data_IF_744969425399
#
_entry.id   IF_744969425399
#
_cell.length_a   1.000
_cell.length_b   1.000
_cell.length_c   1.000
_cell.angle_alpha   90.00
_cell.angle_beta   90.00
_cell.angle_gamma   90.00
#
_symmetry.space_group_name_H-M   'P 1'
#
loop_
_entity.id
_entity.type
_entity.pdbx_description
1 polymer ?
#
# COMPACT_ATOMS: atom_id res chain seq x y z
N UNK A 1 -51.23 -18.02 -64.78
CA UNK A 1 -51.99 -17.12 -64.95
C UNK A 1 -52.17 -16.45 -63.69
N UNK A 2 -52.25 -15.05 -63.73
CA UNK A 2 -53.15 -14.01 -63.07
C UNK A 2 -51.76 -13.13 -61.97
N UNK A 3 -51.98 -11.98 -62.74
CA UNK A 3 -51.05 -11.00 -62.16
C UNK A 3 -52.08 -9.77 -60.70
N UNK A 4 -51.53 -8.99 -60.52
CA UNK A 4 -50.99 -8.32 -59.62
C UNK A 4 -51.63 -7.30 -59.00
N UNK A 5 -51.75 -6.75 -57.81
CA UNK A 5 -52.59 -5.86 -57.25
C UNK A 5 -51.47 -5.14 -56.62
N UNK A 6 -51.09 -4.08 -57.41
CA UNK A 6 -50.88 -2.63 -56.40
C UNK A 6 -51.62 -1.99 -55.63
N UNK A 7 -50.89 -1.65 -54.17
CA UNK A 7 -51.65 -0.66 -53.22
C UNK A 7 -50.56 0.38 -52.93
N UNK A 8 -50.78 1.10 -53.08
CA UNK A 8 -50.61 2.74 -53.35
C UNK A 8 -49.94 3.45 -51.33
N UNK A 9 -48.85 3.58 -51.32
CA UNK A 9 -48.71 4.54 -50.76
C UNK A 9 -49.63 5.55 -50.08
N UNK A 10 -49.59 6.50 -48.37
CA UNK A 10 -50.42 7.46 -48.09
C UNK A 10 -49.12 8.59 -47.99
N UNK A 11 -48.40 9.38 -48.64
CA UNK A 11 -47.61 10.54 -48.04
C UNK A 11 -48.56 11.13 -46.51
N UNK A 12 -47.82 10.88 -45.42
CA UNK A 12 -48.36 11.62 -44.46
C UNK A 12 -46.93 12.56 -43.74
N UNK A 13 -47.13 13.83 -44.15
CA UNK A 13 -46.63 15.00 -44.10
C UNK A 13 -46.90 14.89 -42.69
N UNK A 14 -45.93 15.89 -41.65
CA UNK A 14 -45.95 16.32 -40.75
C UNK A 14 -45.18 16.07 -39.05
N UNK A 15 -44.80 17.37 -39.31
CA UNK A 15 -43.93 17.80 -38.05
C UNK A 15 -42.33 17.66 -37.76
N UNK A 16 -41.79 18.17 -38.41
CA UNK A 16 -40.49 18.89 -37.79
C UNK A 16 -41.01 19.44 -36.53
N UNK A 17 -40.84 19.03 -35.58
CA UNK A 17 -40.59 19.45 -34.27
C UNK A 17 -39.24 19.49 -33.97
N UNK A 18 -38.57 20.71 -34.40
CA UNK A 18 -37.79 21.69 -33.63
C UNK A 18 -37.45 21.69 -32.51
N UNK A 19 -36.37 20.75 -31.37
CA UNK A 19 -36.46 20.90 -30.13
C UNK A 19 -35.59 21.61 -30.18
N UNK A 20 -35.52 22.83 -29.16
CA UNK A 20 -34.45 24.18 -28.60
C UNK A 20 -32.94 23.51 -28.22
N UNK A 21 -32.07 23.44 -28.72
CA UNK A 21 -31.02 23.17 -28.13
C UNK A 21 -30.64 24.74 -27.65
N UNK A 22 -30.83 24.31 -26.26
CA UNK A 22 -30.31 25.89 -25.23
C UNK A 22 -29.95 24.96 -24.07
N UNK A 23 -29.07 23.73 -24.04
CA UNK A 23 -27.94 23.09 -23.11
C UNK A 23 -26.98 23.78 -23.34
N UNK A 24 -26.81 25.41 -22.10
CA UNK A 24 -25.21 25.61 -21.71
C UNK A 24 -24.66 24.76 -21.41
N UNK A 25 -23.17 24.44 -21.91
CA UNK A 25 -22.30 23.89 -21.36
C UNK A 25 -22.60 24.33 -19.85
N UNK A 26 -22.47 23.27 -18.75
CA UNK A 26 -22.32 23.64 -17.66
C UNK A 26 -21.01 23.48 -17.34
N UNK A 27 -20.10 24.49 -17.22
CA UNK A 27 -18.99 24.74 -16.78
C UNK A 27 -18.56 23.98 -15.30
N UNK A 28 -18.56 22.94 -15.36
CA UNK A 28 -17.87 22.84 -14.31
C UNK A 28 -16.96 23.36 -13.10
N UNK A 29 -16.93 24.10 -12.26
CA UNK A 29 -16.13 24.93 -11.62
C UNK A 29 -14.57 23.89 -11.84
N UNK A 30 -13.83 24.59 -11.97
CA UNK A 30 -12.50 23.56 -12.16
C UNK A 30 -12.09 23.77 -10.16
N UNK A 31 -11.91 22.53 -10.26
CA UNK A 31 -11.16 22.35 -9.14
C UNK A 31 -10.26 22.88 -8.13
N UNK A 32 -10.72 23.24 -7.12
CA UNK A 32 -9.96 24.23 -6.11
C UNK A 32 -8.83 23.54 -6.12
N UNK A 33 -7.69 22.90 -6.93
CA UNK A 33 -6.14 22.80 -6.47
C UNK A 33 -5.91 22.11 -7.87
N UNK A 34 -4.86 23.89 -7.83
CA UNK A 34 -4.04 23.98 -9.38
C UNK A 34 -2.99 22.77 -9.14
N UNK A 35 -2.69 22.18 -9.95
CA UNK A 35 -1.44 21.58 -10.18
C UNK A 35 -0.28 21.83 -9.59
N UNK A 36 -0.04 23.00 -9.01
CA UNK A 36 0.95 23.55 -8.63
C UNK A 36 0.65 23.57 -7.06
N UNK A 37 -0.31 23.06 -6.49
CA UNK A 37 -0.51 22.84 -4.57
C UNK A 37 -0.26 21.88 -4.57
N UNK A 38 -0.40 20.38 -5.76
CA UNK A 38 0.26 19.25 -5.41
C UNK A 38 1.77 18.75 -5.49
N UNK A 39 2.18 19.61 -6.58
CA UNK A 39 3.72 19.72 -6.77
C UNK A 39 4.30 20.02 -5.29
N UNK A 40 3.80 21.14 -4.69
CA UNK A 40 4.79 22.00 -3.76
C UNK A 40 4.31 20.68 -2.26
N UNK A 41 3.13 20.23 -2.28
CA UNK A 41 3.14 19.26 -0.80
C UNK A 41 4.32 18.01 -1.29
N UNK A 42 4.24 17.53 -2.68
CA UNK A 42 5.36 16.56 -3.03
C UNK A 42 6.68 16.85 -3.01
N UNK A 43 7.01 18.18 -3.44
CA UNK A 43 8.38 18.28 -2.99
C UNK A 43 8.65 18.67 -1.24
N UNK A 44 8.00 19.06 -0.95
CA UNK A 44 7.94 19.65 0.78
C UNK A 44 8.32 17.53 1.50
N UNK A 45 7.32 16.59 1.38
CA UNK A 45 7.19 15.53 1.71
C UNK A 45 8.40 14.78 1.20
N UNK A 46 8.52 14.74 -0.55
CA UNK A 46 10.09 14.67 -0.73
C UNK A 46 11.52 15.26 0.17
N UNK A 47 11.95 16.65 0.47
CA UNK A 47 12.54 17.03 1.05
C UNK A 47 12.39 16.61 2.61
N UNK A 48 11.68 16.43 3.01
CA UNK A 48 11.32 15.85 4.53
C UNK A 48 11.91 14.42 4.61
N UNK A 49 11.87 13.79 3.61
CA UNK A 49 12.17 11.92 3.82
C UNK A 49 13.53 12.39 3.39
N UNK A 50 14.24 13.04 2.96
CA UNK A 50 15.85 13.42 2.32
C UNK A 50 16.42 13.61 3.28
N UNK A 51 15.91 14.42 4.02
CA UNK A 51 16.24 15.13 5.37
C UNK A 51 16.29 14.31 6.03
N UNK A 52 15.17 13.49 6.86
CA UNK A 52 15.29 12.11 7.70
C UNK A 52 16.61 11.28 7.20
N UNK A 53 16.13 11.02 5.60
CA UNK A 53 17.48 9.56 5.70
C UNK A 53 18.62 9.95 5.69
N UNK A 54 19.13 11.47 5.28
CA UNK A 54 20.45 12.29 5.51
C UNK A 54 20.82 12.21 7.11
N UNK A 55 19.88 12.75 7.71
CA UNK A 55 19.87 12.77 9.48
C UNK A 55 19.99 11.59 9.95
N UNK A 56 19.18 10.24 9.73
CA UNK A 56 19.61 9.00 9.63
C UNK A 56 21.09 8.78 9.53
N UNK A 57 21.33 8.65 8.31
CA UNK A 57 23.10 7.99 7.99
C UNK A 57 24.27 8.84 8.15
N UNK A 58 23.59 10.00 8.94
CA UNK A 58 25.02 11.20 9.65
C UNK A 58 25.28 10.71 10.93
N UNK A 59 23.67 9.93 12.01
CA UNK A 59 23.74 9.71 13.01
C UNK A 59 22.81 10.88 14.33
N UNK A 60 22.59 11.60 13.19
CA UNK A 60 22.28 12.89 14.09
C UNK A 60 23.03 13.78 14.97
N UNK A 61 23.87 13.48 15.22
CA UNK A 61 24.90 14.22 15.61
C UNK A 61 24.83 13.67 17.02
N UNK A 62 24.37 12.73 17.32
CA UNK A 62 24.85 12.08 18.94
C UNK A 62 23.83 10.58 18.95
N UNK A 63 23.97 9.52 19.49
CA UNK A 63 23.57 8.60 19.45
C UNK A 63 22.06 8.18 20.05
N UNK A 64 22.08 8.90 20.90
CA UNK A 64 20.71 9.42 21.52
C UNK A 64 19.63 9.93 20.66
N UNK A 65 20.12 10.99 19.97
CA UNK A 65 19.16 11.50 19.13
C UNK A 65 18.72 10.70 17.85
N UNK A 66 20.03 9.56 17.46
CA UNK A 66 19.79 8.75 16.84
C UNK A 66 18.71 7.40 16.74
N UNK A 67 18.73 7.38 18.43
CA UNK A 67 17.75 5.99 18.99
C UNK A 67 16.36 6.77 19.01
N UNK A 68 16.11 8.09 19.63
CA UNK A 68 14.87 8.74 19.60
C UNK A 68 14.09 9.04 18.30
N UNK A 69 14.99 9.72 17.51
CA UNK A 69 14.71 9.56 15.78
C UNK A 69 14.32 8.22 15.30
N UNK A 70 15.41 6.98 15.19
CA UNK A 70 15.13 5.83 14.86
C UNK A 70 13.55 5.43 15.25
N UNK A 71 13.31 5.48 16.20
CA UNK A 71 11.92 4.27 17.01
C UNK A 71 10.94 5.37 16.96
N UNK A 72 11.01 6.75 17.40
CA UNK A 72 9.55 7.44 17.48
C UNK A 72 9.12 7.88 15.86
N UNK A 73 10.65 8.63 15.18
CA UNK A 73 10.38 8.89 13.95
C UNK A 73 9.92 7.70 13.49
N UNK A 74 9.95 6.62 12.81
CA UNK A 74 9.17 5.93 12.19
C UNK A 74 7.92 5.63 13.23
N UNK A 75 7.62 5.58 14.47
CA UNK A 75 6.05 5.37 15.05
C UNK A 75 5.37 6.63 14.26
N UNK A 76 6.29 7.79 14.26
CA UNK A 76 5.15 8.92 13.74
C UNK A 76 5.19 8.85 12.35
N UNK A 77 5.81 8.54 11.75
CA UNK A 77 5.58 8.24 9.88
C UNK A 77 4.56 7.04 10.24
N UNK A 78 4.62 5.61 10.54
CA UNK A 78 3.52 4.83 10.65
C UNK A 78 2.19 5.28 11.37
N UNK A 79 1.89 5.97 11.99
CA UNK A 79 0.56 6.43 12.82
C UNK A 79 0.39 7.71 12.00
N UNK A 80 0.90 8.30 10.97
CA UNK A 80 0.33 9.22 10.13
C UNK A 80 -0.21 8.64 8.92
N UNK A 81 0.27 7.95 8.70
CA UNK A 81 0.56 6.71 7.56
C UNK A 81 -1.10 5.65 7.92
N UNK A 82 -1.41 5.46 9.16
CA UNK A 82 -2.43 4.77 9.58
C UNK A 82 -3.56 6.36 9.72
N UNK A 83 -3.96 6.86 10.31
CA UNK A 83 -4.51 8.04 10.44
C UNK A 83 -4.94 8.52 9.26
N UNK A 84 -3.92 9.03 7.87
CA UNK A 84 -4.54 9.16 6.33
C UNK A 84 -4.96 8.16 5.53
N UNK A 85 -4.68 7.23 5.99
CA UNK A 85 -5.47 5.63 5.45
C UNK A 85 -7.10 5.55 5.89
N UNK A 86 -6.53 6.03 7.09
CA UNK A 86 -8.59 6.25 7.67
C UNK A 86 -9.24 7.12 7.41
N UNK A 87 -8.68 8.50 7.66
CA UNK A 87 -9.51 9.53 6.96
C UNK A 87 -9.45 9.35 5.77
N UNK A 88 -8.78 9.01 4.91
CA UNK A 88 -9.02 8.52 2.93
C UNK A 88 -10.61 7.58 2.99
N UNK A 89 -10.36 6.22 3.81
CA UNK A 89 -11.03 5.39 3.51
C UNK A 89 -12.62 5.84 4.22
N UNK A 90 -12.89 7.01 4.96
CA UNK A 90 -14.11 7.58 5.23
C UNK A 90 -14.71 8.62 4.74
N UNK A 91 -14.03 8.91 3.23
CA UNK A 91 -14.31 9.94 1.96
C UNK A 91 -15.81 8.98 1.84
N UNK A 92 -16.49 9.43 1.51
CA UNK A 92 -17.70 8.11 0.67
C UNK A 92 -17.42 8.07 -0.54
N UNK A 93 -16.69 8.41 -1.60
CA UNK A 93 -16.38 8.03 -3.01
C UNK A 93 -15.43 7.40 -3.13
N UNK A 94 -15.06 6.61 -1.95
CA UNK A 94 -13.52 5.94 -2.13
C UNK A 94 -14.15 4.50 -2.63
N UNK A 95 -13.12 4.48 -3.64
CA UNK A 95 -13.36 2.81 -4.70
C UNK A 95 -12.28 1.66 -3.75
N UNK A 96 -12.62 0.71 -3.44
CA UNK A 96 -11.85 0.14 -2.77
C UNK A 96 -11.48 0.12 -0.98
N UNK A 97 -12.58 0.92 -0.60
CA UNK A 97 -12.49 1.77 1.39
C UNK A 97 -11.92 -0.35 1.62
N UNK A 98 -12.28 -1.25 1.80
CA UNK A 98 -11.92 -2.27 2.88
C UNK A 98 -10.02 -1.87 2.54
N UNK A 99 -9.84 -2.01 1.30
CA UNK A 99 -8.27 -1.64 1.11
C UNK A 99 -7.40 -1.02 1.98
N UNK A 100 -8.04 0.31 2.01
CA UNK A 100 -7.46 1.20 2.92
C UNK A 100 -7.78 1.31 4.10
N UNK A 101 -8.96 0.54 4.61
CA UNK A 101 -8.85 0.26 6.54
C UNK A 101 -7.94 -0.72 6.79
N UNK A 102 -7.34 -1.60 5.99
CA UNK A 102 -6.12 -2.74 6.16
C UNK A 102 -5.11 -1.74 5.90
N UNK A 103 -5.13 -1.44 5.25
CA UNK A 103 -3.71 -0.43 5.11
C UNK A 103 -3.59 0.52 6.12
N UNK A 104 -4.94 0.79 7.12
CA UNK A 104 -4.75 1.83 8.17
C UNK A 104 -4.49 0.56 9.04
N UNK A 105 -5.07 -0.02 9.11
CA UNK A 105 -4.70 -1.06 10.20
C UNK A 105 -3.36 -1.34 10.34
N UNK A 106 -2.87 -2.08 9.12
CA UNK A 106 -1.26 -2.55 9.42
C UNK A 106 -0.33 -1.63 9.73
N UNK A 107 -0.68 -0.13 9.37
CA UNK A 107 0.03 1.04 9.39
C UNK A 107 0.25 1.30 11.25
N UNK A 108 -1.18 0.60 11.67
CA UNK A 108 -1.38 1.21 13.32
C UNK A 108 -0.46 -0.35 13.72
N UNK A 109 -0.81 -1.20 13.36
CA UNK A 109 0.50 -2.52 14.51
C UNK A 109 1.71 -1.84 14.11
N UNK A 110 2.36 -1.76 12.90
CA UNK A 110 3.53 -0.96 12.70
C UNK A 110 4.12 0.13 13.50
N UNK A 111 3.13 1.20 13.93
CA UNK A 111 3.25 2.34 14.75
C UNK A 111 2.97 1.40 16.12
N UNK A 112 2.56 0.82 16.78
CA UNK A 112 2.43 -0.35 18.02
C UNK A 112 3.73 -0.74 18.19
N UNK A 113 4.29 -1.47 17.53
CA UNK A 113 5.13 -1.99 17.55
C UNK A 113 6.83 -1.51 17.87
N UNK A 114 6.62 -0.06 16.80
CA UNK A 114 7.56 0.57 16.92
C UNK A 114 7.62 1.52 17.95
N UNK A 115 6.31 1.88 18.94
CA UNK A 115 6.24 2.51 20.46
C UNK A 115 6.77 1.42 21.16
N UNK A 116 6.04 0.45 21.30
CA UNK A 116 6.62 -0.54 22.34
C UNK A 116 8.57 -0.59 21.98
N UNK A 117 8.77 -0.54 21.11
CA UNK A 117 9.89 -0.87 20.71
C UNK A 117 10.98 0.77 21.02
N UNK A 118 10.83 2.00 21.47
CA UNK A 118 11.15 2.45 21.59
C UNK A 118 10.62 2.77 23.14
N UNK A 119 10.08 2.59 23.90
CA UNK A 119 9.59 3.14 24.59
C UNK A 119 10.74 1.94 26.07
N UNK A 120 11.27 1.05 25.38
CA UNK A 120 12.09 -0.22 25.90
C UNK A 120 13.68 0.59 25.86
N UNK A 121 14.41 0.97 25.03
CA UNK A 121 15.30 1.34 24.33
C UNK A 121 15.67 2.94 24.56
N UNK A 122 14.19 3.66 24.59
CA UNK A 122 14.47 5.06 24.76
C UNK A 122 13.74 6.03 26.21
N UNK A 123 13.14 4.69 26.96
CA UNK A 123 12.35 5.30 28.20
C UNK A 123 13.05 4.25 29.25
N UNK A 124 13.09 3.15 29.09
CA UNK A 124 13.33 2.47 30.27
C UNK A 124 15.10 2.16 30.02
N UNK A 125 15.76 2.75 28.49
CA UNK A 125 16.91 2.27 28.74
C UNK A 125 17.62 0.85 28.77
N UNK A 126 16.74 -0.09 28.16
CA UNK A 126 17.06 -1.55 28.35
C UNK A 126 17.19 -2.02 26.90
N UNK A 127 17.28 -3.05 26.75
CA UNK A 127 17.60 -3.63 25.58
C UNK A 127 16.07 -4.34 25.68
N UNK A 128 15.40 -4.55 24.18
CA UNK A 128 14.05 -5.03 24.18
C UNK A 128 14.29 -6.28 24.28
N UNK A 129 13.28 -7.17 24.92
CA UNK A 129 13.29 -8.57 25.17
C UNK A 129 13.00 -9.47 24.00
N UNK A 130 13.13 -10.51 23.46
CA UNK A 130 12.87 -11.28 22.72
C UNK A 130 12.84 -12.51 22.77
N UNK A 131 11.53 -13.24 22.46
CA UNK A 131 10.23 -12.41 22.19
C UNK A 131 9.63 -11.15 23.03
N UNK A 132 9.31 -10.47 22.36
CA UNK A 132 8.36 -9.34 22.95
C UNK A 132 7.26 -9.05 22.58
N UNK A 133 6.22 -7.80 23.14
CA UNK A 133 5.38 -7.59 22.65
C UNK A 133 4.98 -6.55 21.78
N UNK A 134 6.75 -6.04 20.99
CA UNK A 134 6.62 -5.10 19.84
C UNK A 134 6.34 -6.78 18.77
N UNK A 135 7.01 -7.74 18.92
CA UNK A 135 7.18 -8.53 17.70
C UNK A 135 5.71 -9.22 17.38
N UNK A 136 4.82 -9.17 18.44
CA UNK A 136 3.30 -9.43 18.02
C UNK A 136 2.49 -8.65 17.30
N UNK A 137 3.09 -7.33 17.28
CA UNK A 137 2.54 -5.63 16.30
C UNK A 137 3.05 -5.80 15.34
N UNK A 138 4.30 -6.28 15.01
CA UNK A 138 4.93 -6.77 13.89
C UNK A 138 4.54 -7.87 12.84
N UNK A 139 4.86 -8.94 13.26
CA UNK A 139 3.96 -10.20 12.68
C UNK A 139 2.81 -9.82 12.25
N UNK A 140 1.81 -8.95 13.46
CA UNK A 140 0.20 -8.34 13.20
C UNK A 140 0.18 -7.36 11.65
N UNK A 141 1.19 -6.74 11.33
CA UNK A 141 0.80 -5.80 10.34
C UNK A 141 1.24 -6.21 9.39
N UNK A 142 2.20 -7.71 8.82
CA UNK A 142 1.85 -7.80 7.51
C UNK A 142 0.63 -8.74 6.84
N UNK A 143 -0.05 -9.35 7.42
CA UNK A 143 -1.55 -9.53 7.03
C UNK A 143 -2.49 -8.82 6.82
N UNK A 144 -2.68 -7.55 7.32
CA UNK A 144 -3.62 -7.03 6.97
C UNK A 144 -3.40 -6.34 5.58
N UNK A 145 -1.84 -5.76 5.29
CA UNK A 145 -1.48 -5.74 4.05
C UNK A 145 -1.13 -6.13 3.02
N UNK A 146 -1.40 -7.56 3.58
CA UNK A 146 -1.59 -8.78 1.98
C UNK A 146 -2.52 -8.90 1.36
N UNK A 147 -3.84 -8.95 2.62
CA UNK A 147 -5.26 -8.49 2.10
C UNK A 147 -5.75 -7.26 1.49
N UNK A 148 -4.82 -6.16 2.14
CA UNK A 148 -5.34 -5.05 1.93
C UNK A 148 -4.86 -5.31 0.18
N UNK A 149 -3.33 -5.49 0.08
CA UNK A 149 -3.17 -5.23 -1.89
C UNK A 149 -3.48 -6.51 -2.76
N UNK A 150 -4.37 -7.87 -1.99
CA UNK A 150 -4.93 -8.55 -2.93
C UNK A 150 -6.29 -7.84 -3.33
N UNK A 151 -7.23 -7.07 -1.97
CA UNK A 151 -8.47 -6.06 -1.97
C UNK A 151 -8.05 -5.33 -3.32
N UNK A 152 -6.92 -4.78 -3.09
CA UNK A 152 -6.69 -3.63 -4.29
C UNK A 152 -6.74 -4.37 -6.00
N UNK A 153 -6.05 -5.63 -5.74
CA UNK A 153 -5.37 -6.18 -7.19
C UNK A 153 -6.89 -6.61 -7.62
N UNK A 154 -7.57 -7.41 -6.79
CA UNK A 154 -9.15 -7.84 -7.30
C UNK A 154 -9.90 -6.89 -7.95
N UNK A 155 -9.83 -6.95 -9.02
CA UNK A 155 -10.14 -6.70 -10.77
C UNK A 155 -11.03 -8.20 -10.91
N UNK A 156 -11.85 -8.12 -11.65
CA UNK A 156 -12.33 -9.31 -12.01
C UNK A 156 -11.51 -10.24 -12.64
N UNK A 157 -10.99 -11.04 -11.89
CA UNK A 157 -9.68 -11.53 -13.11
C UNK A 157 -10.30 -13.20 -13.44
N UNK A 158 -9.72 -13.75 -14.45
CA UNK A 158 -10.76 -14.89 -14.79
C UNK A 158 -9.84 -16.23 -13.83
N UNK A 159 -9.75 -17.21 -13.60
CA UNK A 159 -9.06 -18.30 -12.99
C UNK A 159 -7.24 -18.41 -13.77
N UNK A 160 -7.73 -18.10 -14.91
CA UNK A 160 -5.92 -18.30 -15.36
C UNK A 160 -5.31 -16.89 -14.71
N UNK A 161 -6.11 -15.55 -14.73
CA UNK A 161 -5.10 -14.46 -14.41
C UNK A 161 -4.73 -14.61 -12.90
N UNK A 162 -5.44 -15.74 -11.90
CA UNK A 162 -5.28 -15.81 -10.44
C UNK A 162 -4.08 -16.72 -10.64
N UNK A 163 -4.08 -17.81 -11.22
CA UNK A 163 -2.39 -18.80 -11.46
C UNK A 163 -1.57 -18.06 -11.66
N UNK A 164 -1.59 -17.20 -12.94
CA UNK A 164 -0.58 -16.61 -13.52
C UNK A 164 -0.02 -15.15 -12.56
N UNK A 165 -1.01 -14.70 -11.60
CA UNK A 165 -0.88 -13.78 -10.27
C UNK A 165 0.02 -14.18 -9.16
N UNK A 166 -0.17 -15.96 -9.06
CA UNK A 166 0.61 -16.61 -8.19
C UNK A 166 2.25 -17.03 -8.62
N UNK A 167 2.01 -17.37 -9.71
CA UNK A 167 3.27 -17.50 -10.78
C UNK A 167 3.96 -16.40 -10.41
N UNK A 168 3.69 -15.39 -11.01
CA UNK A 168 4.78 -14.16 -10.88
C UNK A 168 5.33 -13.89 -9.59
N UNK A 169 4.33 -14.18 -8.56
CA UNK A 169 4.56 -13.48 -7.09
C UNK A 169 5.83 -14.58 -6.55
N UNK A 170 5.20 -15.79 -7.34
CA UNK A 170 5.99 -17.24 -6.35
C UNK A 170 7.70 -16.75 -7.16
N UNK A 171 7.53 -16.49 -8.37
CA UNK A 171 9.12 -16.17 -9.22
C UNK A 171 9.57 -14.63 -8.64
N UNK A 172 9.05 -13.99 -8.32
CA UNK A 172 9.50 -13.00 -7.33
C UNK A 172 9.87 -13.40 -6.26
N UNK A 173 9.15 -13.60 -5.36
CA UNK A 173 9.75 -14.56 -3.70
C UNK A 173 10.60 -15.34 -3.88
N UNK A 174 10.40 -16.35 -4.54
CA UNK A 174 11.41 -17.17 -4.56
C UNK A 174 12.94 -16.42 -5.31
N UNK A 175 12.94 -15.41 -6.18
CA UNK A 175 14.10 -14.76 -6.18
C UNK A 175 15.28 -13.79 -5.34
N UNK A 176 13.96 -12.92 -4.59
CA UNK A 176 14.05 -12.00 -3.33
C UNK A 176 14.82 -13.23 -2.16
N UNK A 177 14.12 -14.31 -2.12
CA UNK A 177 14.26 -15.16 -0.81
C UNK A 177 16.29 -15.76 -1.21
N UNK A 178 16.15 -16.12 -2.36
CA UNK A 178 17.11 -16.90 -3.03
C UNK A 178 18.45 -16.01 -2.82
N UNK A 179 18.28 -14.50 -3.19
CA UNK A 179 19.21 -13.10 -2.84
C UNK A 179 19.51 -12.94 -1.04
N UNK A 180 18.29 -12.53 -0.40
CA UNK A 180 18.20 -12.97 0.51
C UNK A 180 19.04 -13.65 1.79
N UNK A 181 18.83 -15.16 1.24
CA UNK A 181 19.37 -16.26 1.50
C UNK A 181 21.13 -16.22 1.54
N UNK A 182 21.44 -15.65 0.43
CA UNK A 182 22.73 -15.96 0.26
C UNK A 182 23.53 -14.62 0.74
N UNK A 183 22.88 -13.38 1.02
CA UNK A 183 23.39 -12.15 1.68
C UNK A 183 23.33 -12.00 3.14
N UNK A 184 22.35 -12.40 3.96
CA UNK A 184 21.81 -12.11 5.51
C UNK A 184 21.02 -13.39 6.24
N UNK A 185 20.52 -13.90 5.41
CA UNK A 185 19.67 -15.16 6.21
C UNK A 185 20.19 -16.47 6.32
N UNK A 186 21.44 -16.95 5.60
CA UNK A 186 22.20 -18.06 6.14
C UNK A 186 23.25 -17.37 7.61
N UNK A 187 23.09 -16.22 7.30
CA UNK A 187 24.06 -15.94 8.53
C UNK A 187 22.98 -15.95 9.95
N UNK A 188 21.90 -15.67 9.58
CA UNK A 188 20.47 -15.36 10.64
C UNK A 188 20.61 -17.47 10.86
N UNK A 189 20.19 -18.12 10.37
CA UNK A 189 19.98 -19.43 10.38
C UNK A 189 20.91 -19.70 11.35
N UNK A 190 22.04 -19.69 11.00
CA UNK A 190 23.57 -20.43 11.73
C UNK A 190 23.37 -19.31 13.48
N UNK A 191 22.68 -18.97 13.85
CA UNK A 191 22.55 -18.36 15.51
C UNK A 191 22.29 -19.47 16.34
N UNK A 192 23.06 -19.89 16.95
CA UNK A 192 22.55 -20.37 18.23
C UNK A 192 22.45 -19.23 19.30
N UNK A 193 20.82 -18.63 19.14
CA UNK A 193 20.40 -17.75 19.98
C UNK A 193 19.59 -18.88 21.23
N UNK A 194 19.30 -17.75 22.33
CA UNK A 194 18.89 -18.38 23.51
C UNK A 194 17.26 -19.34 23.49
N UNK A 195 16.91 -19.00 22.26
CA UNK A 195 15.58 -20.16 22.27
C UNK A 195 15.02 -20.29 20.80
N UNK A 196 14.17 -21.31 20.11
CA UNK A 196 13.64 -21.44 19.25
C UNK A 196 12.83 -20.44 18.85
N UNK A 197 12.08 -19.79 19.53
CA UNK A 197 11.26 -18.76 19.88
C UNK A 197 12.22 -16.98 18.76
N UNK A 198 13.14 -17.21 19.48
CA UNK A 198 13.98 -16.37 18.98
C UNK A 198 14.55 -16.53 17.06
N UNK A 199 15.04 -17.57 17.27
CA UNK A 199 14.86 -18.23 15.70
C UNK A 199 13.78 -18.22 14.89
N UNK A 200 12.68 -18.43 15.39
CA UNK A 200 11.67 -18.28 14.42
C UNK A 200 11.15 -16.97 14.15
N UNK A 201 11.46 -15.53 14.97
CA UNK A 201 11.36 -14.25 14.74
C UNK A 201 12.08 -14.12 13.72
N UNK A 202 13.60 -14.08 14.05
CA UNK A 202 14.93 -14.02 13.12
C UNK A 202 14.53 -14.15 11.68
N UNK A 203 14.23 -14.95 11.51
CA UNK A 203 13.45 -15.78 10.09
C UNK A 203 11.76 -15.32 9.55
N UNK A 204 11.33 -14.62 10.26
CA UNK A 204 9.61 -14.36 10.18
C UNK A 204 9.76 -13.24 9.51
N UNK A 205 10.49 -12.55 9.81
CA UNK A 205 10.69 -10.61 9.32
C UNK A 205 10.77 -10.72 8.03
N UNK A 206 12.01 -11.36 7.95
CA UNK A 206 12.57 -11.53 6.40
C UNK A 206 11.73 -12.24 5.24
N UNK A 207 11.17 -13.08 5.64
CA UNK A 207 10.24 -14.00 4.72
C UNK A 207 9.10 -12.79 4.67
N UNK A 208 8.59 -12.51 5.69
CA UNK A 208 7.07 -11.47 5.48
C UNK A 208 7.23 -10.11 4.57
N UNK A 209 8.56 -9.39 4.43
CA UNK A 209 8.91 -8.24 3.79
C UNK A 209 8.79 -8.80 2.81
N UNK A 210 10.07 -10.46 2.40
CA UNK A 210 10.21 -10.52 0.66
C UNK A 210 8.42 -11.11 0.12
N UNK A 211 7.75 -11.64 1.44
CA UNK A 211 6.15 -11.87 0.76
C UNK A 211 5.37 -10.34 0.30
N UNK A 212 5.51 -9.00 0.92
CA UNK A 212 5.34 -7.97 1.09
C UNK A 212 5.46 -7.01 -0.49
N UNK A 213 6.73 -6.76 -0.60
CA UNK A 213 7.42 -6.74 -1.53
C UNK A 213 7.32 -7.10 -2.92
N UNK A 214 7.44 -8.69 -3.10
CA UNK A 214 6.63 -9.54 -3.86
C UNK A 214 5.83 -9.15 -4.36
N UNK A 215 4.37 -8.95 -4.03
CA UNK A 215 2.88 -8.68 -3.68
C UNK A 215 3.19 -7.02 -4.73
N UNK A 216 4.13 -6.17 -3.92
CA UNK A 216 4.03 -4.46 -4.45
C UNK A 216 4.69 -4.95 -5.69
N UNK A 217 5.50 -5.96 -5.86
CA UNK A 217 6.55 -5.59 -7.29
C UNK A 217 5.50 -6.18 -8.61
N UNK A 218 4.54 -7.40 -8.05
CA UNK A 218 3.84 -7.85 -9.15
C UNK A 218 2.53 -7.01 -9.63
N UNK A 219 2.01 -6.53 -8.16
CA UNK A 219 0.69 -5.20 -8.89
C UNK A 219 1.52 -3.96 -9.82
N UNK A 220 2.58 -3.79 -9.43
CA UNK A 220 3.26 -2.17 -10.17
C UNK A 220 3.30 -3.01 -11.58
N UNK A 221 4.11 -4.21 -11.83
CA UNK A 221 4.30 -4.47 -13.26
C UNK A 221 2.94 -5.00 -13.56
N UNK A 222 2.10 -5.06 -13.03
CA UNK A 222 0.82 -5.75 -13.98
C UNK A 222 -0.17 -4.45 -14.07
N UNK A 223 0.09 -3.62 -13.69
CA UNK A 223 -0.11 -2.16 -13.88
C UNK A 223 0.35 -1.07 -14.99
N UNK A 224 1.29 -1.45 -15.31
CA UNK A 224 2.35 -0.74 -16.39
C UNK A 224 2.43 -1.44 -17.73
N UNK A 225 1.61 -3.16 -17.87
CA UNK A 225 1.49 -4.09 -18.76
C UNK A 225 0.10 -3.71 -19.06
#
# INVERSE_FOLDING_TARGET
MSSPSTTSTPLLDGALRTAPATGTPRTVPPSAGGPGSNLVHQLLLALLCAGYAVGSALGWGSDRLALIMGDFGLTAAAGTAAVSCFLYARTRRVRFRPAWLLFSLSSAMAALGNLVWGWYEVVLGRPVPSPSFADLFFLCFAPPAIVGLLVLAARPMSKAGWVCLALDAWLIAGSLLTLSWSLALAQAAKFDGPSVAHAALSLAYPLLDIALVSMVLVLHFRRTA
#
